data_IF_781913138923
#
_entry.id   IF_781913138923
#
_cell.length_a   1.000
_cell.length_b   1.000
_cell.length_c   1.000
_cell.angle_alpha   90.00
_cell.angle_beta   90.00
_cell.angle_gamma   90.00
#
_symmetry.space_group_name_H-M   'P 1'
#
loop_
_entity.id
_entity.type
_entity.pdbx_description
1 polymer ?
#
# COMPACT_ATOMS: atom_id res chain seq x y z
N UNK A 1 38.73 28.48 -34.63
CA UNK A 1 37.29 27.79 -33.26
C UNK A 1 36.15 28.44 -34.42
N UNK A 2 35.92 27.25 -35.46
CA UNK A 2 34.80 27.23 -36.60
C UNK A 2 33.14 27.63 -35.59
N UNK A 3 32.83 28.80 -35.77
CA UNK A 3 31.53 28.70 -35.40
C UNK A 3 30.41 28.59 -36.03
N UNK A 4 29.28 27.17 -35.08
CA UNK A 4 28.51 26.32 -35.57
C UNK A 4 27.38 27.04 -36.02
N UNK A 5 26.73 27.58 -37.53
CA UNK A 5 25.86 28.09 -37.06
C UNK A 5 24.09 27.32 -37.35
N UNK A 6 23.64 26.90 -36.44
CA UNK A 6 22.10 26.26 -36.13
C UNK A 6 21.40 26.59 -36.76
N UNK A 7 20.60 26.05 -37.69
CA UNK A 7 19.93 26.34 -38.68
C UNK A 7 18.51 26.17 -37.92
N UNK A 8 17.39 26.65 -38.18
CA UNK A 8 16.21 27.36 -37.09
C UNK A 8 15.09 26.00 -37.34
N UNK A 9 15.25 25.23 -38.67
CA UNK A 9 14.53 23.61 -38.72
C UNK A 9 15.29 22.98 -37.86
N UNK A 10 16.63 22.59 -37.78
CA UNK A 10 17.55 21.53 -36.95
C UNK A 10 17.01 22.12 -35.76
N UNK A 11 16.57 23.04 -35.22
CA UNK A 11 16.52 23.87 -33.62
C UNK A 11 15.57 23.10 -33.16
N UNK A 12 13.98 23.33 -34.12
CA UNK A 12 12.92 22.81 -33.75
C UNK A 12 12.86 21.41 -33.99
N UNK A 13 13.73 20.60 -34.86
CA UNK A 13 14.09 19.31 -34.95
C UNK A 13 14.40 18.84 -33.61
N UNK A 14 15.07 18.93 -32.82
CA UNK A 14 15.75 18.62 -31.81
C UNK A 14 14.86 19.65 -30.22
N UNK A 15 14.07 20.71 -30.70
CA UNK A 15 13.02 20.49 -29.88
C UNK A 15 11.96 19.65 -29.95
N UNK A 16 11.59 18.87 -30.58
CA UNK A 16 10.70 18.02 -31.15
C UNK A 16 11.12 16.62 -30.65
N UNK A 17 12.69 16.57 -30.28
CA UNK A 17 12.73 14.80 -30.14
C UNK A 17 12.57 15.56 -28.54
N UNK A 18 13.49 16.39 -27.83
CA UNK A 18 13.62 16.36 -26.51
C UNK A 18 12.05 16.42 -25.64
N UNK A 19 10.87 16.96 -26.63
CA UNK A 19 9.93 16.85 -25.95
C UNK A 19 9.20 15.26 -25.75
N UNK A 20 9.67 14.69 -26.94
CA UNK A 20 9.44 13.17 -27.53
C UNK A 20 9.82 12.44 -26.43
N UNK A 21 11.08 12.36 -25.87
CA UNK A 21 11.69 11.64 -24.97
C UNK A 21 11.39 12.13 -23.59
N UNK A 22 10.74 13.53 -23.30
CA UNK A 22 10.30 13.51 -22.03
C UNK A 22 8.66 13.03 -21.94
N UNK A 23 7.89 12.84 -22.53
CA UNK A 23 6.73 12.08 -22.54
C UNK A 23 6.79 10.22 -22.58
N UNK A 24 8.08 9.55 -22.67
CA UNK A 24 8.21 8.45 -23.03
C UNK A 24 8.29 7.74 -21.77
N UNK A 25 8.77 8.31 -20.41
CA UNK A 25 9.32 8.34 -19.19
C UNK A 25 8.45 8.16 -17.99
N UNK A 26 7.00 7.47 -17.86
CA UNK A 26 6.11 7.54 -16.51
C UNK A 26 5.22 6.32 -16.55
N UNK A 27 5.57 5.01 -17.02
CA UNK A 27 4.66 4.02 -17.04
C UNK A 27 5.12 3.19 -15.51
N UNK A 28 4.80 3.50 -14.63
CA UNK A 28 4.37 3.21 -13.53
C UNK A 28 3.65 2.03 -13.53
N UNK A 29 3.27 0.99 -12.96
CA UNK A 29 2.75 -0.34 -12.92
C UNK A 29 2.56 -0.06 -11.89
N UNK A 30 1.45 0.51 -10.84
CA UNK A 30 1.03 0.45 -9.94
C UNK A 30 -0.60 -0.32 -9.59
N UNK A 31 -0.69 -1.49 -8.43
CA UNK A 31 -2.02 -2.16 -8.52
C UNK A 31 -2.31 -1.91 -7.09
N UNK A 32 -3.81 -1.14 -7.77
CA UNK A 32 -4.87 -1.14 -6.46
C UNK A 32 -5.51 -1.79 -6.36
N UNK A 33 -5.84 -2.47 -5.01
CA UNK A 33 -6.87 -3.39 -4.97
C UNK A 33 -7.13 -2.96 -3.35
N UNK A 34 -8.80 -3.71 -4.08
CA UNK A 34 -9.86 -3.04 -2.27
C UNK A 34 -9.86 -4.61 -1.75
N UNK A 35 -10.09 -4.03 -0.46
CA UNK A 35 -10.63 -5.00 0.87
C UNK A 35 -11.85 -5.61 0.44
N UNK A 36 -12.04 -7.03 0.79
CA UNK A 36 -13.40 -7.60 0.73
C UNK A 36 -14.28 -7.05 2.21
N UNK A 37 -15.43 -7.00 2.07
CA UNK A 37 -16.97 -7.15 3.39
C UNK A 37 -16.34 -7.55 4.16
N UNK A 38 -16.18 -7.20 5.42
CA UNK A 38 -15.67 -7.90 6.67
C UNK A 38 -17.20 -8.17 7.38
N UNK A 39 -17.28 -9.81 8.00
CA UNK A 39 -18.74 -9.53 8.42
C UNK A 39 -18.25 -9.33 9.97
N UNK A 40 -17.31 -8.88 10.50
CA UNK A 40 -16.74 -8.50 11.69
C UNK A 40 -16.92 -7.17 11.71
N UNK A 41 -16.12 -6.20 10.62
CA UNK A 41 -16.27 -4.84 10.61
C UNK A 41 -17.08 -4.12 8.95
N UNK A 42 -18.60 -4.44 8.94
CA UNK A 42 -19.18 -4.00 7.43
C UNK A 42 -19.19 -3.04 7.50
N UNK A 43 -19.09 -1.86 8.23
CA UNK A 43 -18.39 -0.37 7.91
C UNK A 43 -17.96 0.06 7.18
N UNK A 44 -16.41 -0.90 7.69
CA UNK A 44 -15.21 -0.54 6.84
C UNK A 44 -14.93 -0.77 5.76
N UNK A 45 -14.17 0.50 4.89
CA UNK A 45 -13.89 0.13 3.67
C UNK A 45 -12.36 0.27 3.62
N UNK A 46 -11.15 -0.60 2.90
CA UNK A 46 -10.06 0.59 2.71
C UNK A 46 -9.52 -0.31 1.34
N UNK A 47 -8.55 0.44 0.37
CA UNK A 47 -7.87 -0.22 -0.72
C UNK A 47 -6.29 -0.52 -0.13
N UNK A 48 -5.19 -1.53 -0.75
CA UNK A 48 -4.32 -1.67 -0.86
C UNK A 48 -3.57 -1.34 -2.15
N UNK A 49 -2.55 -0.76 -2.31
CA UNK A 49 -1.85 0.06 -3.45
C UNK A 49 -0.55 -0.45 -3.38
N UNK A 50 0.04 -1.39 -4.10
CA UNK A 50 1.05 -2.09 -4.68
C UNK A 50 2.16 -1.54 -5.19
N UNK A 51 2.85 -0.80 -4.98
CA UNK A 51 4.02 0.00 -6.37
C UNK A 51 5.49 -0.81 -6.25
N UNK A 52 6.15 -0.80 -7.17
CA UNK A 52 7.27 -1.57 -7.40
C UNK A 52 8.06 -0.48 -7.44
N UNK A 53 9.03 -0.04 -6.64
CA UNK A 53 10.54 0.96 -6.84
C UNK A 53 11.72 0.61 -7.53
N UNK A 54 12.67 1.85 -7.34
CA UNK A 54 13.62 1.88 -8.54
C UNK A 54 14.69 0.18 -7.62
N UNK A 55 14.56 0.22 -6.70
CA UNK A 55 15.21 -1.16 -6.54
C UNK A 55 14.57 -2.19 -6.00
N UNK A 56 13.77 -2.62 -7.13
CA UNK A 56 12.83 -3.81 -7.32
C UNK A 56 12.21 -4.16 -5.97
N UNK A 57 11.82 -3.55 -4.44
CA UNK A 57 11.06 -3.58 -3.68
C UNK A 57 9.52 -3.25 -3.83
N UNK A 58 8.38 -3.92 -2.96
CA UNK A 58 6.86 -3.69 -3.49
C UNK A 58 6.62 -2.51 -2.35
N UNK A 59 6.71 -1.72 -2.02
CA UNK A 59 5.92 -0.49 -0.99
C UNK A 59 4.29 -0.95 -1.42
N UNK A 60 3.90 -1.06 -0.01
CA UNK A 60 2.34 -1.33 0.22
C UNK A 60 1.97 -0.36 1.18
N UNK A 61 0.90 0.14 0.45
CA UNK A 61 0.20 1.19 0.98
C UNK A 61 -1.01 0.84 1.18
N UNK A 62 -1.64 1.13 2.49
CA UNK A 62 -2.78 0.41 2.93
C UNK A 62 -3.92 1.82 3.48
N UNK A 63 -4.94 2.05 2.80
CA UNK A 63 -5.88 3.04 3.62
C UNK A 63 -7.31 2.83 3.86
N UNK A 64 -7.41 2.87 5.08
CA UNK A 64 -8.92 2.17 5.29
C UNK A 64 -9.69 3.73 6.20
N UNK A 65 -11.16 3.83 5.37
CA UNK A 65 -11.93 4.65 6.79
C UNK A 65 -13.06 3.25 7.25
N UNK A 66 -13.82 3.79 8.21
CA UNK A 66 -15.05 3.41 9.04
C UNK A 66 -14.37 1.88 9.72
N UNK A 67 -12.97 2.10 10.17
CA UNK A 67 -12.76 1.26 10.64
C UNK A 67 -12.54 1.84 12.27
N UNK A 68 -12.98 0.73 12.99
CA UNK A 68 -13.28 0.73 14.64
C UNK A 68 -12.51 1.20 15.17
N UNK A 69 -12.35 1.08 16.38
CA UNK A 69 -10.75 0.99 17.30
C UNK A 69 -10.45 -0.69 17.35
N UNK A 70 -9.90 -1.01 17.69
CA UNK A 70 -9.72 -1.94 18.39
C UNK A 70 -10.12 -2.48 19.94
N UNK A 71 -10.35 -1.84 20.78
CA UNK A 71 -10.82 -1.86 21.72
C UNK A 71 -12.26 -2.17 22.06
N UNK A 72 -12.40 -1.56 20.87
CA UNK A 72 -14.27 -1.49 20.51
C UNK A 72 -14.75 -3.09 19.93
N UNK A 73 -13.54 -4.07 19.08
CA UNK A 73 -14.08 -5.54 19.06
C UNK A 73 -13.97 -6.04 19.85
N UNK A 74 -13.07 -6.15 20.81
CA UNK A 74 -12.41 -6.76 22.20
C UNK A 74 -11.69 -5.82 22.76
N UNK A 75 -11.90 -5.58 24.30
CA UNK A 75 -11.01 -4.75 25.33
C UNK A 75 -10.17 -5.81 25.47
N UNK A 76 -9.58 -6.85 25.02
CA UNK A 76 -8.76 -7.39 25.12
C UNK A 76 -7.80 -7.92 23.94
N UNK A 77 -8.02 -6.93 22.68
CA UNK A 77 -7.13 -6.62 21.90
C UNK A 77 -6.28 -5.17 21.89
N UNK A 78 -5.28 -4.59 21.40
CA UNK A 78 -4.56 -3.88 21.57
C UNK A 78 -4.28 -3.30 20.09
N UNK A 79 -3.68 -3.87 19.05
CA UNK A 79 -3.90 -3.31 17.76
C UNK A 79 -4.30 -4.03 16.77
N UNK A 80 -4.46 -3.40 15.33
CA UNK A 80 -4.26 -4.29 14.38
C UNK A 80 -3.07 -4.51 13.97
N UNK A 81 -3.45 -6.07 13.42
CA UNK A 81 -1.51 -6.80 12.29
C UNK A 81 -2.28 -6.72 11.03
N UNK A 82 -1.11 -6.15 10.18
CA UNK A 82 -1.08 -6.60 8.80
C UNK A 82 -0.25 -7.48 8.30
N UNK A 83 -0.81 -8.07 7.63
CA UNK A 83 -0.22 -9.69 7.64
C UNK A 83 -0.12 -9.83 5.75
N UNK A 84 0.94 -10.56 5.64
CA UNK A 84 0.94 -10.31 3.59
C UNK A 84 1.33 -12.02 3.41
N UNK A 85 0.62 -12.39 2.61
CA UNK A 85 0.73 -13.73 2.10
C UNK A 85 1.65 -13.82 0.65
N UNK A 86 2.15 -14.81 0.61
CA UNK A 86 3.40 -14.67 -0.53
C UNK A 86 3.37 -15.83 -1.50
N UNK A 87 3.91 -15.74 -2.93
CA UNK A 87 3.69 -17.30 -3.38
C UNK A 87 3.55 -18.75 -2.80
N UNK A 88 5.10 -18.50 -1.76
CA UNK A 88 5.03 -20.32 -1.07
C UNK A 88 3.98 -19.70 -0.12
N UNK A 89 2.77 -19.27 0.07
CA UNK A 89 2.05 -19.93 1.34
C UNK A 89 2.63 -19.32 2.32
N UNK A 90 4.04 -18.60 2.44
CA UNK A 90 3.92 -18.26 3.92
C UNK A 90 3.41 -16.83 4.38
N UNK A 91 2.67 -16.79 5.58
CA UNK A 91 2.30 -15.49 5.84
C UNK A 91 2.98 -15.11 7.39
N UNK A 92 3.39 -13.31 6.68
CA UNK A 92 4.45 -12.75 7.38
C UNK A 92 3.95 -11.57 7.92
N UNK A 93 3.86 -11.20 9.30
CA UNK A 93 3.61 -9.74 10.23
C UNK A 93 3.99 -8.64 9.61
N UNK A 94 3.44 -7.92 8.88
CA UNK A 94 4.35 -6.35 8.29
C UNK A 94 4.48 -5.40 8.87
N UNK A 95 3.53 -5.22 9.94
CA UNK A 95 3.42 -4.30 11.10
C UNK A 95 2.09 -4.27 11.41
N UNK A 96 1.97 -2.94 12.54
CA UNK A 96 0.91 -2.91 13.16
C UNK A 96 -0.31 -1.66 12.37
N UNK A 97 -0.87 -1.43 12.42
CA UNK A 97 -1.80 -0.07 12.21
C UNK A 97 -1.86 0.39 13.81
N UNK A 98 -1.09 1.78 13.23
CA UNK A 98 -1.24 2.64 14.25
C UNK A 98 -2.24 3.36 14.22
N UNK A 99 -3.33 3.57 15.16
CA UNK A 99 -4.41 4.43 15.44
C UNK A 99 -3.72 5.19 15.91
N UNK A 100 -3.71 6.92 15.37
CA UNK A 100 -3.19 7.87 15.84
C UNK A 100 -4.35 8.19 17.13
N UNK A 101 -4.31 8.10 18.14
CA UNK A 101 -5.11 8.61 19.38
C UNK A 101 -5.29 10.41 19.68
N UNK A 102 -4.28 10.98 18.94
CA UNK A 102 -3.91 12.55 19.12
C UNK A 102 -4.10 12.90 18.01
N UNK A 103 -4.92 12.97 17.14
CA UNK A 103 -5.47 12.99 15.64
C UNK A 103 -6.89 12.72 15.41
N UNK A 104 -7.45 11.94 15.97
CA UNK A 104 -8.28 10.59 15.62
C UNK A 104 -9.73 10.90 16.40
N UNK A 105 -10.02 12.02 16.97
CA UNK A 105 -11.15 12.42 17.77
C UNK A 105 -12.72 12.21 16.42
N UNK A 106 -12.37 12.23 15.25
CA UNK A 106 -13.70 12.55 14.30
C UNK A 106 -13.36 11.36 13.04
N UNK A 107 -12.30 10.89 12.73
CA UNK A 107 -12.51 9.98 11.35
C UNK A 107 -11.92 9.17 11.75
N UNK A 108 -12.51 7.60 12.00
CA UNK A 108 -12.47 5.94 11.93
C UNK A 108 -11.91 5.70 10.88
N UNK A 109 -10.27 6.62 10.70
CA UNK A 109 -9.26 6.15 9.41
C UNK A 109 -8.18 5.92 9.81
N UNK A 110 -7.65 4.71 9.27
CA UNK A 110 -6.56 4.13 9.03
C UNK A 110 -5.15 3.92 7.81
N UNK A 111 -4.25 4.34 8.22
CA UNK A 111 -3.02 4.28 7.29
C UNK A 111 -1.93 3.52 7.64
N UNK A 112 -1.30 2.99 6.48
CA UNK A 112 -0.49 1.74 6.83
C UNK A 112 0.33 1.95 6.06
N UNK A 113 1.76 1.99 5.91
CA UNK A 113 2.80 1.86 4.83
C UNK A 113 3.60 0.91 4.99
N UNK A 114 4.12 0.27 4.03
CA UNK A 114 5.79 -0.68 4.05
C UNK A 114 6.21 -1.20 3.26
N UNK A 115 7.84 -1.32 3.57
CA UNK A 115 8.16 -2.34 2.46
C UNK A 115 8.24 -3.54 2.24
N UNK A 116 8.54 -4.35 1.06
CA UNK A 116 8.83 -6.09 0.97
C UNK A 116 9.82 -6.09 0.14
N UNK A 117 10.94 -6.99 0.01
CA UNK A 117 11.13 -7.49 -0.36
C UNK A 117 10.64 -8.59 -1.61
N UNK A 118 9.81 -9.02 -1.28
CA UNK A 118 8.98 -10.24 -1.69
C UNK A 118 8.06 -9.77 -2.15
N UNK A 119 6.54 -10.09 -3.44
CA UNK A 119 5.84 -9.75 -3.95
C UNK A 119 4.30 -10.29 -2.92
N UNK A 120 3.43 -9.59 -2.29
CA UNK A 120 2.95 -9.99 -1.92
C UNK A 120 1.30 -10.79 -2.82
N UNK A 121 0.63 -11.50 -2.43
CA UNK A 121 -0.39 -12.19 -2.78
C UNK A 121 -1.51 -12.29 -2.28
N UNK A 122 -1.60 -11.63 -0.68
CA UNK A 122 -2.71 -11.23 -1.08
C UNK A 122 -2.49 -10.91 0.86
N UNK A 123 -3.34 -9.70 0.88
CA UNK A 123 -2.79 -8.90 2.41
C UNK A 123 -4.28 -9.19 2.84
N UNK A 124 -4.05 -8.84 4.51
CA UNK A 124 -5.11 -9.02 5.13
C UNK A 124 -4.81 -8.58 6.98
N UNK A 125 -5.50 -8.19 7.99
CA UNK A 125 -5.83 -8.06 8.79
C UNK A 125 -6.54 -8.30 9.69
N UNK A 126 -5.98 -8.06 11.02
CA UNK A 126 -6.04 -9.12 11.94
C UNK A 126 -6.52 -8.37 13.14
N UNK A 127 -7.02 -8.86 14.29
CA UNK A 127 -7.05 -8.05 15.90
C UNK A 127 -6.53 -8.46 16.90
N UNK A 128 -4.96 -8.05 17.72
CA UNK A 128 -4.14 -9.00 17.75
C UNK A 128 -4.23 -8.16 19.00
N UNK A 129 -3.63 -9.45 20.84
CA UNK A 129 -3.54 -8.45 22.20
C UNK A 129 -2.17 -8.09 21.93
N UNK A 130 -1.14 -8.93 20.62
CA UNK A 130 0.10 -7.79 20.81
C UNK A 130 0.80 -7.90 19.62
N UNK A 131 0.91 -6.17 19.16
CA UNK A 131 1.26 -6.40 17.14
C UNK A 131 2.44 -7.02 16.57
N UNK A 132 3.31 -7.58 17.84
CA UNK A 132 4.77 -8.45 17.20
C UNK A 132 4.60 -9.72 17.47
N UNK A 133 3.28 -10.90 17.25
CA UNK A 133 2.71 -11.56 16.67
C UNK A 133 3.37 -12.82 15.69
N UNK A 134 3.81 -13.71 15.69
CA UNK A 134 4.45 -14.58 14.74
C UNK A 134 3.47 -14.95 13.86
N UNK A 135 2.29 -15.16 14.29
CA UNK A 135 1.14 -15.95 13.82
C UNK A 135 -0.57 -15.02 14.01
N UNK A 136 -1.00 -15.09 13.01
CA UNK A 136 -2.34 -14.38 13.37
C UNK A 136 -3.32 -15.24 13.96
N UNK A 137 -3.89 -14.60 14.71
CA UNK A 137 -5.19 -14.86 15.60
C UNK A 137 -6.21 -15.70 13.85
N UNK A 138 -7.01 -16.37 14.76
CA UNK A 138 -8.49 -16.69 13.96
C UNK A 138 -9.42 -16.24 13.17
N UNK A 139 -9.44 -14.92 14.06
CA UNK A 139 -10.53 -13.67 13.88
C UNK A 139 -9.60 -12.54 12.60
N UNK A 140 -10.29 -13.16 11.39
CA UNK A 140 -9.37 -11.66 9.94
C UNK A 140 -10.69 -10.62 10.15
N UNK A 141 -10.41 -9.71 9.79
CA UNK A 141 -10.89 -8.59 10.50
C UNK A 141 -11.14 -7.64 8.65
N UNK A 142 -10.20 -7.82 8.10
CA UNK A 142 -10.12 -7.34 6.51
C UNK A 142 -9.11 -7.96 5.88
N UNK A 143 -9.60 -8.52 4.58
CA UNK A 143 -9.02 -9.48 3.58
C UNK A 143 -9.08 -8.76 2.25
N UNK A 144 -7.86 -8.96 1.47
CA UNK A 144 -8.23 -8.62 0.18
C UNK A 144 -8.61 -9.82 -0.87
N UNK A 145 -8.96 -9.92 -2.22
CA UNK A 145 -8.73 -10.87 -3.19
C UNK A 145 -7.33 -11.11 -3.55
N UNK A 146 -7.35 -12.59 -3.94
CA UNK A 146 -5.46 -12.87 -4.43
C UNK A 146 -5.18 -11.45 -5.46
N UNK A 147 -3.96 -11.13 -5.17
CA UNK A 147 -3.72 -10.02 -5.49
C UNK A 147 -2.90 -10.27 -7.31
#
# INVERSE_FOLDING_TARGET
MKNITVNRITRNLFLGLFVLVLTASFTSCSKKVTFQTSTIVPAARGDVKITKDENKNYLIAIKIDNLAEVSRLDSSKKAYVVWMETEESMVKNIGQIKSDSNFLSSKLKATFETVSPVKPTKIFITAERDPQVQYPDSEIILTTNRL
#
